data_IF_800050882153
#
_entry.id   IF_800050882153
#
_cell.length_a   1.000
_cell.length_b   1.000
_cell.length_c   1.000
_cell.angle_alpha   90.00
_cell.angle_beta   90.00
_cell.angle_gamma   90.00
#
_symmetry.space_group_name_H-M   'P 1'
#
loop_
_entity.id
_entity.type
_entity.pdbx_description
1 polymer ?
#
# COMPACT_ATOMS: atom_id res chain seq x y z
N UNK A 1 14.59 26.03 30.47
CA UNK A 1 15.83 24.92 30.55
C UNK A 1 16.45 24.70 31.52
N UNK A 2 16.01 23.57 32.58
CA UNK A 2 16.44 23.23 33.76
C UNK A 2 17.85 22.43 33.68
N UNK A 3 18.93 22.53 33.83
CA UNK A 3 20.24 21.90 33.53
C UNK A 3 20.46 20.69 34.48
N UNK A 4 19.68 20.18 35.34
CA UNK A 4 19.59 19.13 36.37
C UNK A 4 19.17 18.50 35.71
N UNK A 5 18.59 18.17 34.49
CA UNK A 5 17.41 16.65 34.51
C UNK A 5 17.74 16.65 32.81
N UNK A 6 18.79 16.13 31.89
CA UNK A 6 18.33 15.49 30.88
C UNK A 6 17.28 14.31 30.54
N UNK A 7 16.23 14.90 31.23
CA UNK A 7 15.24 13.76 30.82
C UNK A 7 14.02 14.73 29.09
N UNK A 8 13.82 14.16 28.38
CA UNK A 8 13.44 14.53 27.72
C UNK A 8 11.82 14.20 27.69
N UNK A 9 11.10 14.70 29.07
CA UNK A 9 9.96 14.82 28.63
C UNK A 9 8.68 15.10 27.71
N UNK A 10 8.57 14.54 26.78
CA UNK A 10 7.25 14.57 25.89
C UNK A 10 6.48 15.06 26.36
N UNK A 11 5.89 16.43 26.39
CA UNK A 11 5.22 16.89 26.91
C UNK A 11 3.88 16.60 25.76
N UNK A 12 3.14 15.45 25.87
CA UNK A 12 2.08 14.92 25.27
C UNK A 12 0.78 16.33 24.84
N UNK A 13 0.68 17.20 25.17
CA UNK A 13 -0.22 18.33 25.41
C UNK A 13 0.44 19.29 24.50
N UNK A 14 1.79 19.40 24.09
CA UNK A 14 2.13 20.29 22.64
C UNK A 14 1.74 19.12 21.36
N UNK A 15 1.94 17.57 21.54
CA UNK A 15 2.05 17.27 20.15
C UNK A 15 0.79 17.32 20.04
N UNK A 16 -0.67 18.03 20.41
CA UNK A 16 -1.74 17.77 20.22
C UNK A 16 -1.63 19.12 19.11
N UNK A 17 -0.69 20.12 19.85
CA UNK A 17 -0.57 21.01 18.80
C UNK A 17 0.23 21.54 16.68
N UNK A 18 0.40 20.30 16.75
CA UNK A 18 0.81 20.16 15.83
C UNK A 18 -0.02 19.13 14.85
N UNK A 19 -1.43 18.68 15.27
CA UNK A 19 -2.52 18.36 14.89
C UNK A 19 -3.27 19.06 14.16
N UNK A 20 -2.76 19.75 13.23
CA UNK A 20 -3.86 20.77 11.62
C UNK A 20 -4.88 19.80 11.19
N UNK A 21 -6.08 20.19 11.56
CA UNK A 21 -6.78 19.31 10.57
C UNK A 21 -6.98 19.73 9.07
N UNK A 22 -6.95 21.15 9.09
CA UNK A 22 -6.69 21.55 7.04
C UNK A 22 -5.44 20.79 7.05
N UNK A 23 -4.49 21.23 7.71
CA UNK A 23 -3.13 20.02 6.92
C UNK A 23 -3.39 19.09 6.41
N UNK A 24 -3.63 18.32 7.40
CA UNK A 24 -4.05 16.65 7.23
C UNK A 24 -5.32 16.58 6.21
N UNK A 25 -6.46 17.16 6.01
CA UNK A 25 -7.09 17.23 4.65
C UNK A 25 -6.28 17.61 3.43
N UNK A 26 -5.41 18.49 3.08
CA UNK A 26 -5.36 18.92 2.23
C UNK A 26 -4.25 17.78 1.33
N UNK A 27 -3.60 17.17 2.74
CA UNK A 27 -2.56 16.41 1.63
C UNK A 27 -2.75 15.00 1.76
N UNK A 28 -3.99 14.30 2.81
CA UNK A 28 -4.46 13.53 2.82
C UNK A 28 -5.59 13.22 1.45
N UNK A 29 -6.39 14.51 1.36
CA UNK A 29 -7.52 14.40 0.51
C UNK A 29 -6.82 14.48 -0.99
N UNK A 30 -6.30 15.37 -1.15
CA UNK A 30 -5.51 15.53 -2.32
C UNK A 30 -4.57 14.74 -2.84
N UNK A 31 -3.45 13.44 -2.24
CA UNK A 31 -3.07 12.54 -2.33
C UNK A 31 -3.70 11.35 -3.02
N UNK A 32 -5.19 11.14 -1.85
CA UNK A 32 -6.30 10.58 -2.22
C UNK A 32 -6.80 10.70 -3.36
N UNK A 33 -6.91 12.03 -3.51
CA UNK A 33 -8.33 12.54 -5.06
C UNK A 33 -7.15 12.18 -6.37
N UNK A 34 -5.82 12.33 -6.03
CA UNK A 34 -4.98 12.04 -7.30
C UNK A 34 -4.98 10.31 -7.30
N UNK A 35 -4.84 10.15 -6.35
CA UNK A 35 -4.68 7.98 -6.72
C UNK A 35 -5.66 7.75 -7.09
N UNK A 36 -7.25 8.34 -6.92
CA UNK A 36 -8.67 7.92 -7.21
C UNK A 36 -8.91 7.88 -8.74
N UNK A 37 -8.12 9.33 -9.39
CA UNK A 37 -8.65 9.91 -10.32
C UNK A 37 -7.63 8.93 -11.19
N UNK A 38 -6.14 8.78 -10.66
CA UNK A 38 -5.38 7.88 -11.98
C UNK A 38 -5.77 6.15 -11.91
N UNK A 39 -6.39 5.52 -10.37
CA UNK A 39 -6.18 4.17 -10.87
C UNK A 39 -7.66 3.60 -9.71
N UNK A 40 -9.00 4.78 -10.64
CA UNK A 40 -10.09 4.38 -9.82
C UNK A 40 -10.85 2.51 -9.61
N UNK A 41 -9.86 1.96 -10.26
CA UNK A 41 -10.40 0.21 -9.74
C UNK A 41 -9.67 -0.44 -8.80
N UNK A 42 -7.86 0.01 -8.65
CA UNK A 42 -7.26 -0.19 -7.60
C UNK A 42 -7.51 0.46 -6.56
N UNK A 43 -7.65 1.46 -6.34
CA UNK A 43 -8.31 2.38 -4.98
C UNK A 43 -9.25 1.89 -4.24
N UNK A 44 -10.08 1.17 -4.91
CA UNK A 44 -10.97 -0.07 -3.85
C UNK A 44 -10.33 -0.90 -2.77
N UNK A 45 -9.43 -1.42 -3.57
CA UNK A 45 -8.70 -2.46 -2.89
C UNK A 45 -7.34 -1.77 -2.22
N UNK A 46 -6.79 -0.42 -1.74
CA UNK A 46 -6.49 -0.24 -0.86
C UNK A 46 -6.47 -0.71 0.84
N UNK A 47 -7.60 -0.86 1.14
CA UNK A 47 -8.33 -0.96 2.80
C UNK A 47 -7.46 -2.63 2.24
N UNK A 48 -7.91 -3.65 1.57
CA UNK A 48 -7.17 -5.13 1.52
C UNK A 48 -5.90 -5.15 1.54
N UNK A 49 -5.04 -4.48 0.78
CA UNK A 49 -3.81 -4.43 0.51
C UNK A 49 -3.05 -3.65 1.92
N UNK A 50 -3.86 -2.90 2.54
CA UNK A 50 -3.33 -2.92 3.88
C UNK A 50 -4.01 -3.66 5.08
N UNK A 51 -4.49 -4.34 4.74
CA UNK A 51 -4.79 -5.87 5.65
C UNK A 51 -3.51 -6.79 5.56
N UNK A 52 -3.15 -7.03 4.39
CA UNK A 52 -2.32 -7.85 3.35
C UNK A 52 -0.88 -7.28 4.33
N UNK A 53 -0.30 -5.71 3.79
CA UNK A 53 0.64 -5.60 4.76
C UNK A 53 0.98 -5.65 6.53
N UNK A 54 -0.28 -5.81 7.01
CA UNK A 54 -0.45 -5.88 8.23
C UNK A 54 -0.06 -7.71 8.80
N UNK A 55 -0.38 -8.75 7.72
CA UNK A 55 -0.57 -10.21 7.69
C UNK A 55 1.47 -9.89 7.49
N UNK A 56 1.76 -10.67 8.91
CA UNK A 56 3.54 -11.45 8.88
C UNK A 56 3.24 -12.61 8.17
N UNK A 57 2.48 -12.99 7.52
CA UNK A 57 3.20 -14.37 6.73
C UNK A 57 3.93 -14.48 5.81
N UNK A 58 4.95 -15.13 6.70
CA UNK A 58 6.11 -15.49 5.87
C UNK A 58 5.96 -16.39 5.09
N UNK A 59 6.24 -16.44 3.65
CA UNK A 59 6.60 -17.37 2.58
C UNK A 59 7.60 -18.14 3.03
N UNK A 60 7.15 -19.36 3.45
CA UNK A 60 8.65 -20.82 2.99
C UNK A 60 8.17 -21.57 2.10
N UNK A 61 9.28 -21.11 0.72
CA UNK A 61 9.54 -22.10 -0.17
C UNK A 61 9.74 -23.60 0.36
N UNK A 62 10.20 -23.89 1.30
CA UNK A 62 10.82 -25.13 1.61
C UNK A 62 9.43 -25.99 1.54
N UNK A 63 8.09 -26.12 2.45
CA UNK A 63 6.72 -26.17 2.47
C UNK A 63 6.18 -26.59 0.97
N UNK A 64 6.38 -25.53 0.17
CA UNK A 64 6.02 -25.93 -1.36
C UNK A 64 6.78 -26.83 -2.32
N UNK A 65 8.02 -26.98 -1.76
CA UNK A 65 9.39 -28.27 -2.66
C UNK A 65 8.98 -29.83 -2.13
N UNK A 66 8.70 -29.64 -0.49
CA UNK A 66 7.83 -30.80 -0.26
C UNK A 66 6.77 -31.24 -0.31
N UNK A 67 6.04 -30.30 -0.44
CA UNK A 67 4.63 -30.69 -1.11
C UNK A 67 4.52 -31.30 -2.45
N UNK A 68 5.37 -30.50 -3.47
CA UNK A 68 5.36 -30.81 -4.85
C UNK A 68 6.14 -32.10 -5.02
N UNK A 69 6.66 -32.86 -3.76
CA UNK A 69 8.13 -33.79 -3.97
C UNK A 69 6.53 -35.14 -3.61
N UNK A 70 5.77 -34.79 -2.46
CA UNK A 70 4.96 -35.79 -2.27
C UNK A 70 3.94 -36.42 -3.20
N UNK A 71 3.34 -35.02 -4.07
CA UNK A 71 2.48 -35.13 -5.00
C UNK A 71 3.08 -35.81 -6.20
N UNK A 72 4.38 -35.54 -6.69
CA UNK A 72 4.91 -36.31 -7.88
C UNK A 72 5.11 -37.79 -7.25
N UNK A 73 5.46 -38.10 -5.68
CA UNK A 73 5.67 -39.46 -5.39
C UNK A 73 3.72 -40.35 -5.64
N UNK A 74 2.99 -39.64 -5.03
CA UNK A 74 1.55 -39.87 -5.31
C UNK A 74 1.52 -40.04 -6.95
N UNK A 75 1.94 -39.42 -7.64
CA UNK A 75 1.46 -39.52 -9.23
C UNK A 75 2.05 -40.92 -9.29
N UNK A 76 3.20 -41.21 -9.28
CA UNK A 76 4.25 -42.60 -9.93
C UNK A 76 3.69 -43.46 -8.88
N UNK A 77 2.62 -43.78 -8.06
CA UNK A 77 2.15 -44.80 -7.56
C UNK A 77 0.82 -44.99 -7.56
N UNK A 78 -0.07 -44.01 -8.03
CA UNK A 78 -1.37 -44.00 -7.62
C UNK A 78 -2.13 -43.37 -9.39
N UNK A 79 -1.21 -43.14 -10.30
CA UNK A 79 -1.05 -42.11 -11.53
C UNK A 79 -1.38 -40.50 -11.23
N UNK A 80 -1.75 -40.45 -12.44
CA UNK A 80 -1.92 -38.38 -12.54
C UNK A 80 -3.73 -38.56 -11.82
N UNK A 81 -4.37 -39.34 -12.12
CA UNK A 81 -5.76 -39.11 -11.38
C UNK A 81 -5.45 -38.94 -10.35
N UNK A 82 -4.97 -39.49 -9.41
CA UNK A 82 -4.83 -39.25 -8.34
C UNK A 82 -4.58 -38.24 -7.59
N UNK A 83 -4.23 -37.20 -8.32
CA UNK A 83 -3.66 -35.80 -8.10
C UNK A 83 -4.80 -34.95 -7.78
N UNK A 84 -5.90 -35.40 -7.54
CA UNK A 84 -7.01 -34.58 -7.28
C UNK A 84 -6.61 -33.67 -5.44
N UNK A 85 -6.30 -32.42 -6.20
CA UNK A 85 -5.92 -32.27 -5.25
C UNK A 85 -6.70 -30.45 -4.60
N UNK A 86 -6.96 -30.77 -3.07
CA UNK A 86 -7.73 -29.38 -2.69
C UNK A 86 -6.92 -28.23 -2.04
N UNK A 87 -5.76 -28.01 -2.30
CA UNK A 87 -4.94 -27.33 -2.41
C UNK A 87 -5.18 -25.96 -3.75
N UNK A 88 -5.59 -24.74 -3.16
CA UNK A 88 -6.18 -24.18 -4.38
C UNK A 88 -5.11 -23.23 -5.23
N UNK A 89 -3.55 -23.43 -4.27
CA UNK A 89 -2.52 -23.02 -5.11
C UNK A 89 -1.69 -23.94 -6.59
N UNK A 90 -1.74 -24.99 -6.28
CA UNK A 90 -1.94 -26.54 -7.02
C UNK A 90 -2.64 -26.85 -7.92
N UNK A 91 -3.90 -26.43 -7.84
CA UNK A 91 -5.22 -26.73 -8.71
C UNK A 91 -5.28 -26.97 -9.97
N UNK A 92 -4.97 -25.50 -10.30
CA UNK A 92 -5.00 -25.28 -11.90
C UNK A 92 -3.82 -26.14 -12.42
N UNK A 93 -2.14 -25.97 -11.81
CA UNK A 93 -1.54 -26.66 -12.36
C UNK A 93 -1.64 -28.12 -12.61
N UNK A 94 -2.00 -28.13 -11.54
CA UNK A 94 -2.82 -29.89 -11.35
C UNK A 94 -4.15 -30.52 -12.21
N UNK A 95 -4.84 -29.86 -13.01
CA UNK A 95 -6.17 -30.09 -13.38
C UNK A 95 -5.34 -30.10 -14.79
N UNK A 96 -4.13 -29.17 -15.26
CA UNK A 96 -3.74 -29.05 -16.63
C UNK A 96 -2.97 -30.24 -17.12
N UNK A 97 -2.27 -31.09 -15.94
CA UNK A 97 -1.13 -31.82 -15.89
C UNK A 97 -2.60 -33.12 -16.09
N UNK A 98 -3.22 -33.58 -15.24
CA UNK A 98 -4.44 -34.65 -15.28
C UNK A 98 -5.20 -34.07 -16.72
N UNK A 99 -5.39 -33.57 -17.48
CA UNK A 99 -6.48 -33.14 -18.32
C UNK A 99 -5.14 -33.85 -19.64
N UNK A 100 -4.11 -34.10 -19.40
CA UNK A 100 -3.08 -35.11 -20.28
C UNK A 100 -2.43 -33.71 -20.96
N UNK A 101 -2.12 -32.61 -21.06
CA UNK A 101 -1.64 -31.50 -21.80
C UNK A 101 -0.22 -31.98 -22.21
N UNK A 102 0.37 -31.75 -23.20
CA UNK A 102 1.85 -31.54 -23.48
C UNK A 102 2.66 -30.72 -22.07
N UNK A 103 4.12 -31.23 -21.55
CA UNK A 103 4.38 -30.54 -20.34
C UNK A 103 5.17 -29.05 -21.24
N UNK A 104 5.62 -28.63 -22.56
CA UNK A 104 5.88 -27.36 -22.65
C UNK A 104 4.31 -26.47 -22.94
N UNK A 105 3.11 -27.37 -23.31
CA UNK A 105 2.17 -26.31 -22.97
C UNK A 105 1.52 -25.70 -21.43
N UNK A 106 1.69 -26.70 -20.80
CA UNK A 106 1.28 -26.37 -19.62
C UNK A 106 2.51 -25.66 -18.77
N UNK A 107 3.56 -25.41 -19.16
CA UNK A 107 4.64 -24.32 -18.61
C UNK A 107 4.54 -23.07 -19.04
N UNK A 108 3.77 -23.24 -20.61
CA UNK A 108 3.54 -21.95 -20.92
C UNK A 108 2.43 -21.06 -20.76
N UNK A 109 1.51 -22.06 -19.82
CA UNK A 109 0.08 -21.62 -19.10
C UNK A 109 0.49 -21.14 -18.09
N UNK A 110 1.18 -21.94 -17.40
CA UNK A 110 1.81 -21.18 -15.60
C UNK A 110 2.61 -20.07 -15.61
N UNK A 111 3.59 -20.01 -17.04
CA UNK A 111 4.88 -19.22 -16.99
C UNK A 111 3.81 -17.81 -17.32
N UNK A 112 2.64 -17.84 -18.28
CA UNK A 112 1.85 -16.79 -18.49
C UNK A 112 0.30 -15.86 -17.04
N UNK A 113 0.35 -16.96 -16.61
CA UNK A 113 -0.67 -16.59 -15.00
C UNK A 113 0.47 -15.85 -14.19
N UNK A 114 1.76 -16.70 -14.30
CA UNK A 114 3.03 -15.94 -13.16
C UNK A 114 2.80 -14.07 -13.87
N UNK A 115 3.29 -14.14 -15.11
CA UNK A 115 3.22 -12.69 -15.68
C UNK A 115 2.28 -12.23 -15.21
N UNK A 116 0.94 -11.99 -15.69
CA UNK A 116 -0.33 -11.58 -15.54
C UNK A 116 -0.30 -11.38 -13.90
N UNK A 117 -0.25 -12.10 -13.10
CA UNK A 117 0.02 -12.29 -11.76
C UNK A 117 1.44 -10.65 -11.48
N UNK A 118 1.86 -10.94 -12.00
CA UNK A 118 3.21 -9.81 -11.54
C UNK A 118 2.89 -8.54 -12.52
N UNK A 119 2.68 -8.10 -13.36
CA UNK A 119 1.65 -7.63 -14.21
C UNK A 119 0.93 -6.73 -12.59
N UNK A 120 -0.42 -7.06 -12.48
CA UNK A 120 -1.15 -6.71 -11.57
C UNK A 120 -0.72 -5.78 -9.69
N UNK A 121 0.32 -6.73 -10.08
CA UNK A 121 1.22 -6.32 -8.88
C UNK A 121 1.91 -5.12 -9.10
N UNK A 122 2.64 -5.03 -9.96
CA UNK A 122 3.32 -3.53 -10.42
C UNK A 122 2.42 -2.54 -10.76
N UNK A 123 0.85 -2.71 -11.21
CA UNK A 123 0.09 -1.58 -11.59
C UNK A 123 -0.35 -1.14 -10.13
N UNK A 124 -0.61 -2.32 -8.62
CA UNK A 124 -0.49 -1.99 -7.79
C UNK A 124 0.62 -1.10 -6.94
N UNK A 125 1.97 -1.31 -7.12
CA UNK A 125 3.19 -0.62 -6.74
C UNK A 125 2.50 0.64 -7.42
N UNK A 126 2.55 1.29 -8.52
CA UNK A 126 2.91 1.76 -9.64
C UNK A 126 1.54 2.89 -9.03
N UNK A 127 0.64 2.83 -8.50
CA UNK A 127 -0.16 3.33 -7.52
C UNK A 127 0.14 3.50 -6.35
N UNK A 128 0.86 3.39 -5.53
CA UNK A 128 1.47 3.66 -4.34
C UNK A 128 2.35 4.40 -4.44
N UNK A 129 3.54 4.44 -5.66
CA UNK A 129 4.49 5.24 -5.48
C UNK A 129 3.61 6.82 -6.77
N UNK A 130 2.54 6.44 -7.14
CA UNK A 130 1.87 8.14 -7.82
C UNK A 130 1.31 8.57 -6.68
N UNK A 131 0.94 7.58 -5.30
CA UNK A 131 0.61 8.60 -4.48
C UNK A 131 1.68 9.14 -3.49
N UNK A 132 2.96 8.39 -3.04
CA UNK A 132 4.01 8.86 -2.51
C UNK A 132 4.39 10.16 -3.24
N UNK A 133 4.60 10.10 -4.81
CA UNK A 133 5.40 11.35 -5.13
C UNK A 133 4.15 12.35 -5.31
N UNK A 134 2.65 12.45 -5.14
CA UNK A 134 1.78 13.48 -5.28
C UNK A 134 1.49 14.10 -3.73
N UNK A 135 2.07 13.41 -2.26
CA UNK A 135 1.81 13.86 -0.96
C UNK A 135 3.03 15.23 -0.54
N UNK A 136 4.26 14.96 -1.20
CA UNK A 136 4.91 16.01 -0.89
C UNK A 136 4.77 17.39 -1.72
N UNK A 137 4.41 17.42 -2.75
CA UNK A 137 3.37 18.65 -3.46
C UNK A 137 2.02 19.02 -2.97
N UNK A 138 1.56 18.09 -2.31
CA UNK A 138 0.56 18.69 -1.95
C UNK A 138 0.57 19.45 -0.48
N UNK A 139 1.81 19.14 -0.12
CA UNK A 139 2.29 19.81 1.25
C UNK A 139 2.59 20.97 1.30
N UNK A 140 3.32 21.42 0.16
CA UNK A 140 3.56 22.66 -0.79
C UNK A 140 2.73 23.36 -0.84
N UNK A 141 1.31 23.05 -1.51
CA UNK A 141 0.47 23.73 -1.91
C UNK A 141 -0.37 23.70 -0.26
N UNK A 142 -0.02 23.35 0.56
CA UNK A 142 -0.54 23.12 1.41
C UNK A 142 -0.07 24.78 2.42
N UNK A 143 1.55 24.69 2.25
CA UNK A 143 2.15 26.03 2.89
C UNK A 143 1.48 27.09 2.40
N UNK A 144 1.46 26.67 0.95
CA UNK A 144 0.78 28.23 0.44
C UNK A 144 -0.08 28.86 0.42
N UNK A 145 -1.07 28.23 0.75
CA UNK A 145 -2.56 28.37 1.14
C UNK A 145 -2.34 28.67 2.47
N UNK A 146 -1.87 28.38 3.47
CA UNK A 146 -1.36 28.89 4.67
C UNK A 146 -1.01 30.30 4.65
N UNK A 147 -0.35 30.54 3.72
CA UNK A 147 0.26 32.08 3.34
C UNK A 147 -0.17 33.08 3.15
N UNK A 148 -1.19 32.82 1.92
CA UNK A 148 -2.16 32.97 1.18
C UNK A 148 -2.97 34.09 2.17
N UNK A 149 -3.53 32.85 2.98
CA UNK A 149 -5.06 32.87 4.41
C UNK A 149 -4.27 34.10 5.31
N UNK A 150 -2.85 33.94 5.73
CA UNK A 150 -2.42 34.94 6.52
C UNK A 150 -2.08 36.65 5.83
N UNK A 151 -1.67 36.38 4.41
CA UNK A 151 -1.53 37.67 3.88
C UNK A 151 -3.03 38.61 3.52
N UNK A 152 -3.97 37.64 3.43
CA UNK A 152 -5.53 38.04 3.00
C UNK A 152 -5.77 38.99 4.16
N UNK A 153 -5.96 37.69 5.76
CA UNK A 153 -5.95 38.40 7.16
C UNK A 153 -5.41 39.76 7.60
N UNK A 154 -4.02 40.02 7.51
CA UNK A 154 -2.91 40.67 7.31
C UNK A 154 -3.55 42.38 6.81
N UNK A 155 -4.08 41.92 5.70
CA UNK A 155 -4.98 43.02 5.17
C UNK A 155 -6.17 43.78 5.51
N UNK A 156 -7.11 42.77 5.76
CA UNK A 156 -7.99 43.04 6.46
C UNK A 156 -8.15 43.05 7.97
N UNK A 157 -6.70 43.46 8.59
CA UNK A 157 -6.57 44.36 10.14
C UNK A 157 -6.97 42.97 11.22
N UNK A 158 -6.91 42.16 10.78
CA UNK A 158 -7.50 40.97 11.59
C UNK A 158 -6.75 40.23 11.90
N UNK A 159 -5.82 40.50 13.14
CA UNK A 159 -4.58 39.71 14.09
C UNK A 159 -4.69 38.71 14.91
N UNK A 160 -6.07 38.44 15.06
CA UNK A 160 -6.86 37.28 15.80
C UNK A 160 -6.21 36.16 15.10
N UNK A 161 -6.29 35.61 13.63
CA UNK A 161 -6.12 34.42 12.82
C UNK A 161 -5.05 34.18 11.97
N UNK A 162 -4.01 35.36 12.61
CA UNK A 162 -2.64 35.37 12.28
C UNK A 162 -1.92 34.01 12.58
N UNK A 163 -2.25 33.42 14.22
CA UNK A 163 -1.40 32.16 14.58
C UNK A 163 -1.98 31.21 13.82
N UNK A 164 -3.43 31.07 13.90
CA UNK A 164 -3.81 29.89 13.12
C UNK A 164 -3.57 29.52 12.11
N UNK A 165 -3.16 30.37 11.21
CA UNK A 165 -3.05 30.32 9.48
C UNK A 165 -1.27 30.00 9.45
N UNK A 166 -0.74 30.84 10.01
CA UNK A 166 0.96 30.34 10.11
C UNK A 166 1.07 29.17 11.29
N UNK A 167 0.27 28.44 11.59
CA UNK A 167 -0.09 27.00 12.34
C UNK A 167 0.09 26.40 10.50
N UNK A 168 -1.15 26.49 10.07
CA UNK A 168 -0.96 25.65 8.71
C UNK A 168 -0.04 25.72 7.88
N UNK A 169 0.40 26.76 7.65
CA UNK A 169 1.79 27.00 6.76
C UNK A 169 2.80 26.21 7.08
N UNK A 170 3.12 26.10 8.52
CA UNK A 170 4.41 25.67 9.14
C UNK A 170 4.32 24.02 9.30
N UNK A 171 2.99 23.65 9.36
CA UNK A 171 2.80 22.10 9.77
C UNK A 171 2.61 21.22 8.47
N UNK A 172 2.11 22.13 7.41
CA UNK A 172 1.95 21.30 5.78
C UNK A 172 2.95 20.83 5.17
#
# INVERSE_FOLDING_TARGET
IDMETFAFTIDVGKIVNFFDLSSILIVLGGTLAVVVACYPKLARSIPKHFKIMLRLDVFNPEQYVEKLTELAQIARKNGLLALEQKDPFFQQAIMLIVDANAPARVRSILENDIEQTSERHQEAIAMYERGSNAAPAFGMIGTLIGLINMLKNLSDSDMSSLGPDMSVALIT
#
